data_IF_564347400839
#
_entry.id   IF_564347400839
#
_cell.length_a   1.000
_cell.length_b   1.000
_cell.length_c   1.000
_cell.angle_alpha   90.00
_cell.angle_beta   90.00
_cell.angle_gamma   90.00
#
_symmetry.space_group_name_H-M   'P 1'
#
loop_
_entity.id
_entity.type
_entity.pdbx_description
1 polymer ?
#
# COMPACT_ATOMS: atom_id res chain seq x y z
N UNK A 1 22.54 26.40 51.38
CA UNK A 1 21.57 26.48 51.66
C UNK A 1 21.08 26.10 50.03
N UNK A 2 19.85 25.06 49.91
CA UNK A 2 19.09 24.97 49.14
C UNK A 2 19.63 24.59 47.52
N UNK A 3 20.13 23.09 47.60
CA UNK A 3 20.15 21.89 46.43
C UNK A 3 18.53 22.52 45.64
N UNK A 4 18.84 22.84 44.17
CA UNK A 4 17.75 22.21 42.91
C UNK A 4 18.50 21.42 41.78
N UNK A 5 17.87 20.71 41.71
CA UNK A 5 17.93 19.15 40.58
C UNK A 5 17.31 19.90 39.85
N UNK A 6 17.93 20.36 38.66
CA UNK A 6 15.76 20.32 37.87
C UNK A 6 16.32 18.77 36.74
N UNK A 7 15.93 18.37 37.16
CA UNK A 7 15.31 17.19 36.13
C UNK A 7 14.80 17.50 34.83
N UNK A 8 15.00 17.59 33.47
CA UNK A 8 14.21 18.08 32.22
C UNK A 8 14.14 16.41 31.86
N UNK A 9 12.61 16.37 32.05
CA UNK A 9 12.22 15.20 31.93
C UNK A 9 11.68 15.59 30.14
N UNK A 10 12.29 15.53 29.00
CA UNK A 10 11.97 15.10 28.09
C UNK A 10 11.05 13.94 27.92
N UNK A 11 9.98 14.95 27.62
CA UNK A 11 8.61 13.74 26.83
C UNK A 11 8.94 13.36 25.42
N UNK A 12 9.49 12.32 25.45
CA UNK A 12 9.57 11.60 23.71
C UNK A 12 7.96 11.57 23.30
N UNK A 13 7.57 12.71 22.84
CA UNK A 13 6.41 12.73 21.85
C UNK A 13 6.70 11.37 20.54
N UNK A 14 6.41 10.17 20.88
CA UNK A 14 6.49 9.00 19.98
C UNK A 14 5.27 9.33 18.58
N UNK A 15 5.95 10.33 17.75
CA UNK A 15 5.03 9.58 16.36
C UNK A 15 4.56 8.70 15.96
N UNK A 16 3.38 7.98 16.30
CA UNK A 16 3.61 6.88 15.45
C UNK A 16 3.08 6.67 13.85
N UNK A 17 4.04 6.68 13.32
CA UNK A 17 3.85 6.93 11.86
C UNK A 17 3.24 5.34 11.55
N UNK A 18 1.92 5.64 11.25
CA UNK A 18 1.26 4.57 10.20
C UNK A 18 1.76 4.89 8.79
N UNK A 19 2.45 3.57 8.49
CA UNK A 19 2.91 3.57 7.17
C UNK A 19 1.29 3.39 6.48
N UNK A 20 0.41 4.15 6.65
CA UNK A 20 -0.44 3.63 5.02
C UNK A 20 0.24 3.87 3.92
N UNK A 21 0.20 2.59 3.21
CA UNK A 21 -0.21 3.05 1.66
C UNK A 21 -0.50 3.74 0.81
N UNK A 22 -0.26 4.85 0.40
CA UNK A 22 -0.74 5.70 -0.50
C UNK A 22 -1.04 5.42 -1.96
N UNK A 23 -1.95 5.17 -2.61
CA UNK A 23 -1.86 5.08 -3.99
C UNK A 23 -2.74 6.20 -4.47
N UNK A 24 -3.90 7.22 -3.78
CA UNK A 24 -4.55 8.02 -4.19
C UNK A 24 -4.82 8.62 -2.94
N UNK A 25 -5.38 10.17 -3.24
CA UNK A 25 -6.06 10.94 -2.38
C UNK A 25 -7.46 10.77 -2.90
N UNK A 26 -8.05 10.57 -3.52
CA UNK A 26 -9.33 10.02 -4.62
C UNK A 26 -10.10 9.97 -3.81
N UNK A 27 -11.70 10.09 -3.33
CA UNK A 27 -12.28 9.29 -2.29
C UNK A 27 -12.54 8.24 -3.27
N UNK A 28 -13.10 6.83 -2.62
CA UNK A 28 -13.62 6.28 -2.76
C UNK A 28 -14.77 5.54 -3.84
N UNK A 29 -15.29 6.75 -4.12
CA UNK A 29 -16.43 6.77 -4.56
C UNK A 29 -16.16 6.53 -6.13
N UNK A 30 -14.78 7.25 -6.63
CA UNK A 30 -14.12 7.63 -7.57
C UNK A 30 -13.41 5.87 -8.13
N UNK A 31 -13.03 5.07 -7.12
CA UNK A 31 -12.31 3.99 -7.51
C UNK A 31 -12.87 2.68 -8.21
N UNK A 32 -12.37 2.23 -8.87
CA UNK A 32 -13.11 1.03 -9.56
C UNK A 32 -13.57 0.26 -8.62
N UNK A 33 -14.39 -0.62 -9.07
CA UNK A 33 -15.10 -2.14 -8.46
C UNK A 33 -13.85 -2.65 -8.46
N UNK A 34 -13.17 -4.18 -7.30
CA UNK A 34 -12.84 -5.05 -7.04
C UNK A 34 -13.03 -6.01 -8.58
N UNK A 35 -14.04 -6.08 -8.97
CA UNK A 35 -13.92 -6.69 -9.96
C UNK A 35 -13.70 -6.38 -11.69
N UNK A 36 -13.95 -4.93 -11.44
CA UNK A 36 -13.69 -4.03 -12.90
C UNK A 36 -11.96 -4.22 -12.41
N UNK A 37 -11.36 -4.20 -11.28
CA UNK A 37 -9.93 -3.99 -11.24
C UNK A 37 -9.36 -4.96 -11.66
N UNK A 38 -9.83 -6.41 -11.38
CA UNK A 38 -9.43 -7.65 -11.44
C UNK A 38 -8.94 -8.07 -12.78
N UNK A 39 -10.65 -7.76 -13.41
CA UNK A 39 -10.91 -7.94 -15.18
C UNK A 39 -9.56 -7.09 -15.71
N UNK A 40 -9.43 -5.46 -15.17
CA UNK A 40 -8.48 -5.11 -16.34
C UNK A 40 -6.79 -5.76 -15.90
N UNK A 41 -6.73 -5.91 -14.71
CA UNK A 41 -5.34 -6.29 -14.72
C UNK A 41 -4.72 -7.84 -15.08
N UNK A 42 -5.77 -8.61 -15.21
CA UNK A 42 -5.89 -9.72 -15.78
C UNK A 42 -5.74 -9.98 -17.27
N UNK A 43 -6.27 -8.81 -18.06
CA UNK A 43 -6.13 -8.47 -19.47
C UNK A 43 -4.99 -8.09 -19.50
N UNK A 44 -4.41 -6.95 -18.69
CA UNK A 44 -3.02 -6.35 -18.81
C UNK A 44 -2.13 -8.03 -18.76
N UNK A 45 -2.10 -9.04 -18.36
CA UNK A 45 -1.25 -10.39 -18.28
C UNK A 45 -0.81 -10.82 -16.81
N UNK A 46 -1.61 -10.53 -15.68
CA UNK A 46 -1.68 -10.13 -14.37
C UNK A 46 -2.26 -11.86 -14.14
N UNK A 47 -1.82 -12.89 -13.26
CA UNK A 47 -2.96 -13.77 -12.57
C UNK A 47 -2.66 -13.38 -11.22
N UNK A 48 -3.92 -13.58 -10.64
CA UNK A 48 -4.35 -12.42 -9.23
C UNK A 48 -4.49 -13.79 -8.34
N UNK A 49 -3.45 -14.11 -7.20
CA UNK A 49 -3.52 -15.13 -6.41
C UNK A 49 -4.35 -14.51 -4.88
N UNK A 50 -3.96 -13.50 -4.64
CA UNK A 50 -4.10 -12.89 -3.59
C UNK A 50 -4.95 -11.31 -3.98
N UNK A 51 -5.70 -10.92 -3.63
CA UNK A 51 -5.93 -9.57 -3.23
C UNK A 51 -6.48 -8.63 -1.93
N UNK A 52 -5.86 -7.37 -1.75
CA UNK A 52 -6.02 -6.78 -0.64
C UNK A 52 -6.31 -5.05 -0.90
N UNK A 53 -6.47 -4.47 -0.04
CA UNK A 53 -6.80 -3.39 -0.34
C UNK A 53 -6.20 -2.19 1.46
N UNK A 54 -5.06 -2.43 1.07
CA UNK A 54 -4.49 -1.56 2.05
C UNK A 54 -4.51 0.11 2.10
N UNK A 55 -4.38 0.77 2.99
CA UNK A 55 -5.06 2.58 3.02
C UNK A 55 -5.58 3.10 1.31
N UNK A 56 -5.20 3.50 0.67
CA UNK A 56 -5.65 4.07 -0.83
C UNK A 56 -4.89 2.79 -1.68
N UNK A 57 -4.36 1.95 -1.59
CA UNK A 57 -4.36 0.56 -2.21
C UNK A 57 -5.15 0.08 -3.28
N UNK A 58 -4.64 -0.56 -4.44
CA UNK A 58 -5.29 -1.79 -4.78
C UNK A 58 -4.11 -2.77 -4.67
N UNK A 59 -4.00 -3.86 -3.75
CA UNK A 59 -2.70 -4.75 -4.08
C UNK A 59 -2.97 -6.08 -4.76
N UNK A 60 -1.93 -6.43 -5.16
CA UNK A 60 -2.36 -8.10 -5.76
C UNK A 60 -0.71 -8.64 -5.65
N UNK A 61 -1.41 -9.95 -4.74
CA UNK A 61 -0.05 -10.67 -5.26
C UNK A 61 -0.05 -12.00 -6.19
N UNK A 62 0.91 -12.14 -7.16
CA UNK A 62 0.22 -12.97 -8.11
C UNK A 62 1.13 -12.92 -9.15
N UNK A 63 1.26 -13.41 -10.23
CA UNK A 63 2.00 -13.40 -11.39
C UNK A 63 2.14 -12.45 -12.30
N UNK A 64 3.32 -11.26 -13.01
CA UNK A 64 3.15 -10.46 -13.98
C UNK A 64 2.90 -11.31 -15.26
N UNK A 65 2.65 -10.89 -16.47
CA UNK A 65 2.87 -11.42 -17.54
C UNK A 65 4.17 -12.12 -17.96
N UNK A 66 4.82 -11.83 -17.39
CA UNK A 66 6.44 -12.80 -17.23
C UNK A 66 6.46 -14.09 -16.81
N UNK A 67 5.45 -14.13 -16.02
CA UNK A 67 5.26 -15.24 -15.17
C UNK A 67 6.28 -15.12 -14.17
N UNK A 68 7.14 -14.02 -13.56
CA UNK A 68 7.43 -14.06 -12.12
C UNK A 68 6.14 -13.27 -11.23
N UNK A 69 6.61 -13.97 -9.88
CA UNK A 69 5.98 -13.98 -8.61
C UNK A 69 6.34 -13.10 -8.28
N UNK A 70 5.17 -11.72 -8.00
CA UNK A 70 4.95 -10.38 -7.74
C UNK A 70 3.97 -9.71 -6.56
N UNK A 71 4.32 -8.69 -5.79
CA UNK A 71 3.62 -7.82 -5.22
C UNK A 71 3.27 -6.68 -5.49
N UNK A 72 1.74 -6.21 -6.00
CA UNK A 72 2.22 -5.03 -7.11
C UNK A 72 0.76 -4.25 -6.17
N UNK A 73 0.99 -2.74 -6.09
CA UNK A 73 0.26 -1.72 -5.23
C UNK A 73 0.24 -0.98 -6.70
N UNK A 74 -1.64 -0.95 -6.68
CA UNK A 74 -2.12 0.11 -7.99
C UNK A 74 -3.04 1.18 -7.18
N UNK A 75 -2.98 1.84 -8.11
CA UNK A 75 -3.82 3.33 -7.85
C UNK A 75 -5.66 2.32 -8.04
N UNK A 76 -6.74 2.88 -7.26
CA UNK A 76 -7.40 2.33 -7.62
C UNK A 76 -8.70 3.00 -8.15
N UNK A 77 -8.19 4.18 -8.83
CA UNK A 77 -9.63 4.97 -9.74
C UNK A 77 -8.95 4.57 -11.21
N UNK A 78 -7.47 4.10 -11.30
CA UNK A 78 -6.84 4.10 -12.83
C UNK A 78 -6.16 2.88 -13.24
N UNK A 79 -6.19 1.91 -12.16
CA UNK A 79 -5.04 0.68 -12.44
C UNK A 79 -4.04 1.03 -12.77
N UNK A 80 -3.21 1.98 -12.32
CA UNK A 80 -2.09 2.38 -12.70
C UNK A 80 -1.28 1.91 -11.42
N UNK A 81 0.01 0.90 -11.78
CA UNK A 81 0.95 0.53 -10.96
C UNK A 81 1.73 2.04 -10.59
N UNK A 82 1.52 1.92 -9.09
CA UNK A 82 2.41 2.51 -8.32
C UNK A 82 3.25 1.98 -6.88
N UNK A 83 4.09 0.56 -7.04
CA UNK A 83 5.00 0.05 -7.04
C UNK A 83 4.70 -1.48 -7.00
N UNK A 84 5.62 -2.02 -7.87
CA UNK A 84 5.97 -3.51 -8.40
C UNK A 84 6.95 -4.44 -7.30
N UNK A 85 6.72 -4.96 -6.67
CA UNK A 85 8.57 -5.86 -6.05
C UNK A 85 8.09 -7.34 -6.79
N UNK A 86 9.08 -7.93 -7.22
CA UNK A 86 9.02 -9.45 -7.46
C UNK A 86 9.57 -10.14 -6.20
N UNK A 87 8.32 -11.19 -5.69
CA UNK A 87 7.94 -12.10 -4.66
C UNK A 87 9.88 -12.65 -4.95
N UNK A 88 10.97 -12.62 -4.35
CA UNK A 88 12.12 -13.70 -4.14
C UNK A 88 11.46 -14.66 -2.83
N UNK A 89 11.89 -15.80 -3.56
CA UNK A 89 11.16 -16.83 -2.91
C UNK A 89 12.29 -17.70 -1.77
#
# INVERSE_FOLDING_TARGET
>A
MKKILLVTVMCLWGSSAFAKKNCTEEPKSKWMTEEAFKEKVSKEGYIIKKFKQPGSCYEIYGKNAKGESVEVYFNPVDASVVKSEIEDD
#
